data_IF_817149126675
#
_entry.id   IF_817149126675
#
_cell.length_a   1.000
_cell.length_b   1.000
_cell.length_c   1.000
_cell.angle_alpha   90.00
_cell.angle_beta   90.00
_cell.angle_gamma   90.00
#
_symmetry.space_group_name_H-M   'P 1'
#
loop_
_entity.id
_entity.type
_entity.pdbx_description
1 polymer ?
#
# COMPACT_ATOMS: atom_id res chain seq x y z
N UNK A 1 -4.74 -11.82 -6.00
CA UNK A 1 -5.16 -9.88 -4.99
C UNK A 1 -5.06 -8.83 -6.52
N UNK A 2 -5.33 -8.29 -6.20
CA UNK A 2 -6.05 -6.68 -6.79
C UNK A 2 -4.27 -5.80 -7.45
N UNK A 3 -3.61 -6.53 -7.26
CA UNK A 3 -2.15 -5.58 -7.55
C UNK A 3 -1.67 -5.09 -8.33
N UNK A 4 -1.29 -3.82 -8.63
CA UNK A 4 -0.78 -2.85 -9.59
C UNK A 4 0.50 -2.13 -9.34
N UNK A 5 1.64 -2.35 -10.26
CA UNK A 5 2.88 -1.18 -9.99
C UNK A 5 2.78 -0.52 -11.08
N UNK A 6 3.21 0.94 -10.41
CA UNK A 6 3.12 2.16 -10.78
C UNK A 6 4.49 2.37 -10.95
N UNK A 7 5.03 2.93 -12.11
CA UNK A 7 6.35 3.64 -11.87
C UNK A 7 6.53 4.56 -12.60
N UNK A 8 7.26 5.47 -11.54
CA UNK A 8 7.23 6.94 -11.74
C UNK A 8 8.67 7.71 -11.47
N UNK A 9 9.21 8.87 -11.45
CA UNK A 9 10.47 9.35 -11.55
C UNK A 9 10.33 10.01 -9.71
N UNK A 10 11.64 9.75 -8.98
CA UNK A 10 11.63 10.07 -7.33
C UNK A 10 10.90 10.86 -7.47
N UNK A 11 11.06 12.23 -7.96
CA UNK A 11 10.11 13.41 -7.87
C UNK A 11 8.55 13.04 -7.87
N UNK A 12 8.32 12.18 -8.67
CA UNK A 12 6.62 12.25 -8.82
C UNK A 12 6.10 10.89 -7.72
N UNK A 13 7.06 10.58 -6.57
CA UNK A 13 6.81 9.35 -6.09
C UNK A 13 6.06 9.84 -4.92
N UNK A 14 6.23 11.24 -4.21
CA UNK A 14 5.22 11.31 -3.19
C UNK A 14 3.46 11.38 -4.07
N UNK A 15 3.39 12.27 -4.79
CA UNK A 15 1.90 12.38 -5.91
C UNK A 15 1.32 11.35 -6.24
N UNK A 16 2.25 10.15 -6.76
CA UNK A 16 1.53 8.93 -6.97
C UNK A 16 1.18 8.19 -5.72
N UNK A 17 1.85 8.00 -4.80
CA UNK A 17 1.84 7.62 -3.42
C UNK A 17 -0.07 8.07 -2.56
N UNK A 18 0.29 9.63 -2.60
CA UNK A 18 -0.66 10.24 -2.06
C UNK A 18 -2.03 9.84 -2.97
N UNK A 19 -1.84 9.73 -4.79
CA UNK A 19 -2.90 9.18 -4.79
C UNK A 19 -3.41 7.77 -4.98
N UNK A 20 -2.37 6.96 -4.51
CA UNK A 20 -3.02 5.79 -4.33
C UNK A 20 -3.84 5.33 -2.75
N UNK A 21 -2.95 6.41 -1.88
CA UNK A 21 -3.83 6.48 -0.29
C UNK A 21 -5.63 6.96 -1.10
N UNK A 22 -5.46 8.08 -1.81
CA UNK A 22 -7.09 8.38 -1.96
C UNK A 22 -8.04 7.52 -2.75
N UNK A 23 -7.18 6.28 -3.49
CA UNK A 23 -7.80 5.50 -4.37
C UNK A 23 -8.51 4.78 -2.88
N UNK A 24 -7.53 4.05 -2.18
CA UNK A 24 -7.77 2.92 -0.79
C UNK A 24 -8.74 3.75 0.56
N UNK A 25 -8.79 5.14 0.78
CA UNK A 25 -9.70 5.62 1.31
C UNK A 25 -11.08 5.75 0.89
N UNK A 26 -11.05 5.83 -0.80
CA UNK A 26 -12.43 6.14 -1.41
C UNK A 26 -12.92 5.01 -1.09
N UNK A 27 -12.46 3.79 -1.83
CA UNK A 27 -12.72 2.21 -1.47
C UNK A 27 -13.00 1.77 -0.06
N UNK A 28 -12.56 2.00 0.57
CA UNK A 28 -12.90 1.93 2.35
C UNK A 28 -14.32 2.75 2.70
N UNK A 29 -14.44 3.70 2.50
CA UNK A 29 -15.48 4.61 2.37
C UNK A 29 -16.82 4.00 1.83
N UNK A 30 -16.21 3.91 0.58
CA UNK A 30 -17.51 3.43 -0.05
C UNK A 30 -18.04 1.91 0.86
N UNK A 31 -17.63 1.38 1.02
CA UNK A 31 -17.91 -0.10 1.93
C UNK A 31 -17.87 0.24 3.13
N UNK A 32 -18.10 1.58 3.90
CA UNK A 32 -18.17 1.69 5.44
C UNK A 32 -17.61 1.61 6.43
N UNK A 33 -16.03 0.87 5.46
CA UNK A 33 -15.16 0.29 6.51
C UNK A 33 -14.36 1.21 7.53
N UNK A 34 -14.06 1.20 8.34
CA UNK A 34 -13.29 1.85 9.34
C UNK A 34 -12.16 1.05 9.45
N UNK A 35 -10.50 1.82 9.37
CA UNK A 35 -9.40 1.33 8.79
C UNK A 35 -8.39 2.12 10.14
N UNK A 36 -7.44 0.94 10.40
CA UNK A 36 -6.17 1.78 11.08
C UNK A 36 -5.18 1.28 9.93
N UNK A 37 -4.26 2.30 9.67
CA UNK A 37 -3.09 2.59 8.98
C UNK A 37 -1.75 2.42 9.87
N UNK A 38 -1.31 1.14 9.28
CA UNK A 38 0.23 0.63 9.63
C UNK A 38 1.39 1.24 8.81
N UNK A 39 2.37 1.79 9.27
CA UNK A 39 3.62 1.64 8.46
C UNK A 39 4.77 0.60 9.17
N UNK A 40 4.96 -0.34 7.92
CA UNK A 40 5.56 -1.23 8.21
C UNK A 40 7.44 -1.21 8.19
N UNK A 41 7.88 -1.01 9.00
CA UNK A 41 9.48 -0.69 8.66
C UNK A 41 10.10 -1.79 8.86
N UNK A 42 11.71 -1.61 8.44
CA UNK A 42 12.53 -2.55 8.72
C UNK A 42 12.88 -2.73 9.81
N UNK A 43 13.73 -4.20 10.20
CA UNK A 43 14.16 -3.99 11.78
C UNK A 43 15.50 -3.77 11.79
N UNK A 44 15.76 -2.64 11.93
CA UNK A 44 17.44 -2.56 12.09
C UNK A 44 18.57 -3.20 13.21
N UNK A 45 17.52 -4.21 13.48
CA UNK A 45 18.57 -5.39 13.65
C UNK A 45 19.02 -6.45 13.24
N UNK A 46 17.98 -6.53 12.09
CA UNK A 46 18.15 -8.05 11.42
C UNK A 46 18.13 -7.48 9.97
N UNK A 47 19.45 -6.55 9.68
CA UNK A 47 19.06 -5.57 8.19
C UNK A 47 19.73 -6.99 6.94
N UNK A 48 20.00 -8.02 7.34
CA UNK A 48 20.41 -8.64 6.58
C UNK A 48 19.26 -9.45 5.74
N UNK A 49 18.10 -9.31 6.37
CA UNK A 49 16.75 -9.83 5.68
C UNK A 49 16.02 -9.22 4.22
N UNK A 50 16.76 -7.57 4.57
CA UNK A 50 16.33 -6.93 3.44
C UNK A 50 17.70 -6.24 2.26
N UNK A 51 16.85 -6.06 0.98
CA UNK A 51 17.77 -5.85 -0.03
C UNK A 51 17.81 -4.46 0.30
N UNK A 52 19.10 -4.13 -0.79
CA UNK A 52 19.38 -2.22 -1.12
C UNK A 52 20.13 -1.89 0.14
N UNK A 53 20.52 -0.88 0.13
CA UNK A 53 21.64 0.28 1.24
C UNK A 53 20.65 0.84 2.17
N UNK A 54 21.08 1.16 2.94
CA UNK A 54 20.98 1.70 4.37
C UNK A 54 19.98 3.59 3.60
N UNK A 55 20.48 3.74 2.71
CA UNK A 55 20.22 5.02 2.28
C UNK A 55 18.77 4.82 1.39
N UNK A 56 18.92 3.66 0.56
CA UNK A 56 17.26 3.73 -0.21
C UNK A 56 16.81 3.51 1.32
N UNK A 57 16.25 2.53 2.18
CA UNK A 57 16.10 2.54 3.07
C UNK A 57 15.24 3.53 3.51
N UNK A 58 16.28 4.75 4.10
CA UNK A 58 15.73 5.59 4.75
C UNK A 58 14.84 6.91 3.68
N UNK A 59 15.17 6.78 2.95
CA UNK A 59 14.43 7.23 1.96
C UNK A 59 12.94 7.18 1.54
N UNK A 60 13.08 5.79 1.52
CA UNK A 60 11.72 5.27 1.22
C UNK A 60 10.95 4.76 2.48
N UNK A 61 11.21 4.79 3.68
CA UNK A 61 10.48 4.89 5.22
C UNK A 61 10.42 6.52 5.35
N UNK A 62 11.06 7.13 4.80
CA UNK A 62 10.59 8.60 5.06
C UNK A 62 9.48 9.00 4.37
N UNK A 63 9.61 8.72 2.72
CA UNK A 63 8.43 9.27 1.87
C UNK A 63 6.98 8.60 2.37
N UNK A 64 7.08 7.41 2.78
CA UNK A 64 5.48 7.26 3.04
C UNK A 64 5.12 7.60 4.41
N UNK A 65 6.24 7.98 5.78
CA UNK A 65 6.07 8.48 6.72
C UNK A 65 5.46 10.36 6.18
N UNK A 66 6.07 10.49 5.05
CA UNK A 66 5.54 12.31 5.57
C UNK A 66 4.65 12.50 4.54
N UNK A 67 3.80 11.49 3.57
CA UNK A 67 2.77 11.23 3.00
C UNK A 67 1.88 11.04 3.79
N UNK A 68 1.90 9.99 5.01
CA UNK A 68 1.03 10.09 6.00
C UNK A 68 0.87 11.24 7.12
N UNK A 69 1.33 11.94 7.25
CA UNK A 69 1.78 13.42 7.45
C UNK A 69 0.85 14.62 7.12
N UNK A 70 1.00 14.29 5.74
CA UNK A 70 0.32 15.68 4.69
C UNK A 70 -0.74 15.25 4.46
N UNK A 71 -1.25 14.15 4.36
CA UNK A 71 -2.79 13.49 4.57
C UNK A 71 -3.57 13.29 6.29
N UNK A 72 -2.70 13.67 6.92
CA UNK A 72 -3.44 13.80 8.35
C UNK A 72 -3.90 12.82 9.07
N UNK A 73 -3.25 11.39 8.31
CA UNK A 73 -2.94 10.15 8.94
C UNK A 73 -2.58 9.44 9.62
N UNK A 74 -3.24 9.42 10.96
CA UNK A 74 -2.12 8.63 12.04
C UNK A 74 -2.26 7.10 11.94
N UNK A 75 -0.82 6.84 11.51
CA UNK A 75 -0.29 5.60 11.42
C UNK A 75 0.55 4.80 12.06
N UNK A 76 0.06 3.97 12.75
CA UNK A 76 1.28 3.06 13.67
C UNK A 76 2.70 2.86 13.09
N UNK A 77 3.55 2.85 13.32
CA UNK A 77 4.78 2.82 13.12
C UNK A 77 5.36 1.27 13.68
N UNK A 78 5.73 0.17 12.69
CA UNK A 78 5.71 -1.11 13.40
C UNK A 78 7.01 -1.59 12.64
N UNK A 79 7.89 -2.06 13.17
CA UNK A 79 9.37 -2.17 13.23
C UNK A 79 9.87 -3.72 12.79
N UNK A 80 9.89 -4.48 11.97
CA UNK A 80 9.61 -5.38 11.26
C UNK A 80 8.98 -6.40 10.46
N UNK A 81 8.05 -5.28 10.21
CA UNK A 81 7.17 -6.11 9.38
C UNK A 81 7.05 -5.70 7.89
N UNK A 82 7.91 -4.84 7.18
CA UNK A 82 8.54 -4.46 5.97
C UNK A 82 8.76 -5.49 5.19
N UNK A 83 8.38 -5.64 3.99
CA UNK A 83 8.72 -6.27 3.13
C UNK A 83 10.32 -6.49 2.52
N UNK A 84 10.55 -7.67 2.04
CA UNK A 84 12.69 -7.68 2.13
C UNK A 84 12.95 -6.83 1.22
N UNK A 85 11.86 -5.57 0.18
CA UNK A 85 12.31 -4.95 -0.55
C UNK A 85 12.09 -3.51 -0.58
N UNK A 86 11.21 -3.54 0.39
CA UNK A 86 10.83 -2.18 0.69
C UNK A 86 9.89 -1.89 2.13
N UNK A 87 9.70 -0.94 2.52
CA UNK A 87 8.43 -0.06 3.71
C UNK A 87 7.29 -0.35 3.14
N UNK A 88 6.51 -0.49 4.03
CA UNK A 88 4.72 -0.89 3.41
C UNK A 88 4.14 0.59 4.17
N UNK A 89 2.69 1.37 3.62
CA UNK A 89 1.89 1.36 4.11
C UNK A 89 0.92 0.39 4.25
N UNK A 90 0.01 -0.34 4.92
CA UNK A 90 -0.70 -1.29 5.40
C UNK A 90 -2.18 -0.58 5.96
N UNK A 91 -3.25 -1.35 5.66
CA UNK A 91 -4.74 -1.10 6.16
C UNK A 91 -5.14 -1.91 6.76
N UNK A 92 -5.31 -2.11 7.69
CA UNK A 92 -5.90 -2.59 9.07
C UNK A 92 -7.43 -2.67 9.09
N UNK A 93 -8.55 -3.83 8.72
CA UNK A 93 -10.03 -3.40 8.97
C UNK A 93 -10.03 -4.81 9.94
N UNK A 94 -11.28 -4.15 10.43
CA UNK A 94 -12.01 -4.90 11.83
C UNK A 94 -13.00 -6.05 11.36
N UNK A 95 -12.98 -7.37 11.63
CA UNK A 95 -14.42 -7.98 11.33
C UNK A 95 -15.22 -7.69 12.31
N UNK A 96 -16.73 -8.29 12.12
CA UNK A 96 -17.64 -8.39 12.76
C UNK A 96 -17.51 -8.79 14.30
N UNK A 97 -16.61 -9.69 14.47
CA UNK A 97 -15.62 -10.47 15.47
C UNK A 97 -14.52 -9.48 16.48
N UNK A 98 -14.17 -7.96 15.85
CA UNK A 98 -13.18 -7.70 16.11
C UNK A 98 -11.89 -7.89 15.94
N UNK A 99 -11.56 -9.19 14.71
CA UNK A 99 -10.58 -9.59 14.45
C UNK A 99 -9.39 -8.35 13.72
N UNK A 100 -8.64 -8.31 13.83
CA UNK A 100 -7.96 -7.51 12.63
C UNK A 100 -7.02 -8.17 11.70
N UNK A 101 -7.58 -7.58 10.26
CA UNK A 101 -7.17 -7.97 9.00
C UNK A 101 -6.42 -7.14 7.66
N UNK A 102 -5.07 -7.06 7.33
CA UNK A 102 -4.67 -6.29 6.60
C UNK A 102 -5.81 -6.94 4.97
N UNK A 103 -5.63 -5.70 4.97
CA UNK A 103 -6.82 -5.40 3.31
C UNK A 103 -5.75 -4.97 2.42
N UNK A 104 -5.50 -3.26 2.51
CA UNK A 104 -5.08 -2.72 1.29
C UNK A 104 -3.65 -2.19 1.98
N UNK A 105 -2.99 -2.31 0.45
CA UNK A 105 -1.46 -2.00 1.13
C UNK A 105 -0.73 -1.45 0.13
N UNK A 106 0.33 -0.22 0.13
CA UNK A 106 0.83 0.16 -0.90
C UNK A 106 2.56 0.04 -0.68
N UNK A 107 3.23 -0.14 -1.01
CA UNK A 107 4.80 -0.26 -0.76
C UNK A 107 5.82 0.69 -1.85
N UNK A 108 6.71 1.27 -1.50
CA UNK A 108 7.85 1.67 -2.26
C UNK A 108 8.66 1.20 -2.40
N UNK A 109 9.41 0.83 -3.41
CA UNK A 109 10.28 -0.10 -4.08
C UNK A 109 11.83 0.76 -4.82
N UNK A 110 12.66 0.84 -4.27
CA UNK A 110 13.76 1.50 -5.30
C UNK A 110 14.65 0.33 -5.80
N UNK A 111 14.59 -0.76 -5.41
CA UNK A 111 15.36 -2.62 -5.01
C UNK A 111 14.83 -3.24 -6.12
N UNK A 112 14.37 -3.16 -6.69
CA UNK A 112 13.66 -4.24 -7.50
C UNK A 112 13.54 -3.39 -9.09
N UNK A 113 13.66 -2.41 -9.29
CA UNK A 113 13.66 -1.76 -10.59
C UNK A 113 15.54 -1.47 -10.78
N UNK A 114 16.14 -1.37 -9.75
CA UNK A 114 17.63 -1.82 -9.88
C UNK A 114 18.10 -2.84 -10.52
N UNK A 115 17.25 -4.27 -9.60
CA UNK A 115 17.63 -5.67 -9.83
C UNK A 115 17.65 -5.58 -11.72
N UNK A 116 16.02 -5.23 -11.83
CA UNK A 116 15.40 -5.77 -13.00
C UNK A 116 16.46 -5.02 -14.06
N UNK A 117 17.65 -4.25 -13.69
CA UNK A 117 17.85 -2.59 -14.90
C UNK A 117 17.02 -1.99 -15.38
N UNK A 118 15.64 -1.48 -14.27
CA UNK A 118 14.84 -0.70 -15.66
C UNK A 118 15.31 0.42 -16.02
N UNK A 119 14.93 1.17 -16.72
CA UNK A 119 15.36 2.43 -17.10
C UNK A 119 14.36 3.12 -17.77
N UNK A 120 14.71 4.64 -17.68
CA UNK A 120 13.58 5.29 -18.36
C UNK A 120 14.40 6.53 -19.04
N UNK A 121 14.19 7.71 -20.25
CA UNK A 121 14.56 8.38 -20.53
C UNK A 121 14.17 9.84 -20.20
N UNK A 122 15.07 10.57 -19.08
CA UNK A 122 14.49 11.92 -18.58
C UNK A 122 14.66 13.09 -19.39
N UNK A 123 14.50 14.51 -18.84
CA UNK A 123 13.59 15.53 -19.78
C UNK A 123 15.04 15.86 -20.15
N UNK A 124 16.69 15.53 -19.94
CA UNK A 124 17.94 15.60 -19.64
C UNK A 124 18.52 14.41 -21.08
N UNK A 125 17.87 14.23 -21.20
CA UNK A 125 17.88 13.10 -22.37
C UNK A 125 18.91 12.30 -22.10
N UNK A 126 18.90 11.70 -20.40
CA UNK A 126 19.80 10.50 -20.31
C UNK A 126 18.99 9.54 -19.48
N UNK A 127 19.44 8.43 -19.38
CA UNK A 127 18.97 7.14 -18.81
C UNK A 127 18.78 7.47 -17.38
N UNK A 128 17.73 6.99 -16.37
CA UNK A 128 17.74 7.26 -14.73
C UNK A 128 16.77 6.10 -14.70
N UNK A 129 16.63 6.00 -13.31
CA UNK A 129 15.91 4.48 -12.36
C UNK A 129 14.87 5.24 -12.27
N UNK A 130 13.79 4.57 -12.80
CA UNK A 130 12.61 4.60 -12.33
C UNK A 130 12.54 4.34 -10.52
N UNK A 131 11.56 4.92 -9.87
CA UNK A 131 10.84 4.21 -8.49
C UNK A 131 9.25 3.34 -8.69
N UNK A 132 9.51 2.40 -8.19
CA UNK A 132 7.99 0.92 -8.44
C UNK A 132 7.31 1.65 -7.08
N UNK A 133 5.83 1.63 -7.05
CA UNK A 133 4.70 1.66 -6.09
C UNK A 133 4.46 0.52 -6.13
N UNK A 134 4.06 -0.70 -5.36
CA UNK A 134 3.28 -1.59 -5.71
C UNK A 134 2.22 -1.26 -4.97
N UNK A 135 0.92 -1.39 -5.09
CA UNK A 135 -0.36 -1.56 -4.48
C UNK A 135 -1.26 -2.37 -4.70
N UNK A 136 -2.11 -2.52 -3.87
CA UNK A 136 -3.43 -3.85 -3.26
C UNK A 136 -4.41 -3.25 -2.92
N UNK A 137 -5.49 -2.13 -3.12
CA UNK A 137 -6.51 -1.82 -2.54
C UNK A 137 -7.35 -2.23 -1.65
N UNK A 138 -7.44 -3.33 -2.06
CA UNK A 138 -8.69 -4.92 -1.49
C UNK A 138 -7.59 -5.78 -0.83
N UNK A 139 -6.61 -5.84 -1.09
CA UNK A 139 -5.50 -7.08 -1.40
C UNK A 139 -5.93 -8.32 -1.48
N UNK A 140 -6.38 -9.59 -0.86
CA UNK A 140 -6.70 -10.65 -0.89
C UNK A 140 -8.38 -10.20 -1.03
N UNK A 141 -8.65 -10.64 -2.73
CA UNK A 141 -10.06 -10.43 -2.72
C UNK A 141 -10.75 -11.48 -1.82
N UNK A 142 -10.22 -12.85 -1.83
CA UNK A 142 -11.33 -13.70 -0.65
C UNK A 142 -11.24 -12.96 0.30
N UNK A 143 -10.53 -12.67 0.98
CA UNK A 143 -10.29 -11.91 2.83
C UNK A 143 -11.55 -10.68 2.60
N UNK A 144 -10.84 -9.69 1.31
CA UNK A 144 -11.94 -8.66 1.55
C UNK A 144 -13.82 -8.93 1.37
N UNK A 145 -14.02 -9.81 0.31
CA UNK A 145 -15.36 -10.32 0.41
C UNK A 145 -15.51 -11.47 1.46
N UNK A 146 -14.83 -11.55 2.64
CA UNK A 146 -15.32 -12.52 3.52
C UNK A 146 -15.10 -11.63 4.58
N UNK A 147 -14.62 -10.55 4.48
CA UNK A 147 -14.64 -9.26 6.11
C UNK A 147 -16.26 -8.47 5.14
N UNK A 148 -16.36 -8.22 4.29
CA UNK A 148 -17.40 -7.42 3.70
C UNK A 148 -18.37 -7.95 4.08
N UNK A 149 -18.68 -9.62 3.86
CA UNK A 149 -19.99 -10.58 3.70
C UNK A 149 -20.41 -10.32 5.43
N UNK A 150 -19.09 -10.78 6.52
CA UNK A 150 -19.65 -10.10 7.48
C UNK A 150 -20.05 -9.07 8.26
N UNK A 151 -19.53 -7.79 7.59
CA UNK A 151 -20.13 -6.62 7.67
C UNK A 151 -21.02 -5.70 7.43
N UNK A 152 -21.69 -6.36 6.54
CA UNK A 152 -23.14 -6.33 6.24
C UNK A 152 -23.95 -7.42 6.32
N UNK A 153 -23.69 -8.59 6.99
CA UNK A 153 -24.76 -9.21 7.76
C UNK A 153 -25.13 -10.14 5.85
N UNK A 154 -24.37 -9.99 5.33
CA UNK A 154 -25.17 -10.45 3.71
C UNK A 154 -25.78 -9.42 3.25
N UNK A 155 -25.80 -8.07 3.61
CA UNK A 155 -27.31 -7.34 2.63
C UNK A 155 -26.35 -6.88 2.00
N UNK A 156 -26.14 -6.94 0.78
CA UNK A 156 -25.34 -5.84 0.15
C UNK A 156 -25.95 -5.47 -0.70
N UNK A 157 -25.34 -3.82 -1.01
CA UNK A 157 -26.36 -2.87 -1.72
C UNK A 157 -27.01 -3.62 -3.33
N UNK A 158 -27.39 -2.58 -3.70
CA UNK A 158 -28.73 -3.68 -4.69
C UNK A 158 -27.19 -3.95 -6.03
N UNK A 159 -26.27 -2.83 -6.49
CA UNK A 159 -24.74 -2.88 -7.16
C UNK A 159 -24.40 -4.07 -7.02
N UNK A 160 -24.29 -4.68 -6.10
CA UNK A 160 -23.40 -5.43 -5.48
C UNK A 160 -24.11 -6.75 -5.48
N UNK A 161 -25.06 -6.85 -5.21
CA UNK A 161 -25.64 -7.87 -4.90
C UNK A 161 -25.53 -9.18 -6.17
N UNK A 162 -25.98 -10.37 -6.04
CA UNK A 162 -25.95 -11.26 -7.29
C UNK A 162 -26.80 -11.71 -7.91
N UNK A 163 -28.54 -11.52 -6.94
CA UNK A 163 -29.64 -11.50 -7.04
C UNK A 163 -29.99 -9.94 -6.82
N UNK A 164 -30.57 -8.88 -7.98
CA UNK A 164 -31.03 -7.38 -7.95
C UNK A 164 -32.41 -7.71 -8.29
N UNK A 165 -33.02 -8.07 -8.72
CA UNK A 165 -34.32 -8.68 -8.85
C UNK A 165 -34.66 -10.07 -8.42
N UNK A 166 -36.06 -10.39 -7.96
CA UNK A 166 -36.70 -11.42 -7.91
C UNK A 166 -38.20 -11.45 -8.35
#
# INVERSE_FOLDING_TARGET
QDDAHLFCTPDQLKQEFLGVMDIISFIFRTFGFDYEAQISLRDPKHKEKYVGTDEVWDKAERAIIEACEEKGLHAKQVTGEAAFYGPKLDFMVKDALGRRWQLGTIQVDYNLPERFGLEYVGADNKKHRPVMIHRAPFGSLERFIAVLLEHTAGHLPLWLAPDQAV
#
